data_IF_041109004392
#
_entry.id   IF_041109004392
#
_cell.length_a   1.000
_cell.length_b   1.000
_cell.length_c   1.000
_cell.angle_alpha   90.00
_cell.angle_beta   90.00
_cell.angle_gamma   90.00
#
_symmetry.space_group_name_H-M   'P 1'
#
loop_
_entity.id
_entity.type
_entity.pdbx_description
1 polymer ?
#
# COMPACT_ATOMS: atom_id res chain seq x y z
N UNK A 1 -2.26 -42.04 17.55
CA UNK A 1 -1.01 -40.12 17.60
C UNK A 1 -2.07 -39.55 18.84
N UNK A 2 -1.00 -39.48 20.35
CA UNK A 2 -2.27 -38.97 21.12
C UNK A 2 -2.09 -37.66 21.67
N UNK A 3 -2.76 -36.81 21.67
CA UNK A 3 -3.21 -35.19 21.82
C UNK A 3 -2.74 -34.81 22.94
N UNK A 4 -1.54 -34.85 23.45
CA UNK A 4 -1.18 -34.17 25.22
C UNK A 4 -1.69 -32.43 25.29
N UNK A 5 -2.70 -32.32 25.84
CA UNK A 5 -3.67 -31.24 26.52
C UNK A 5 -2.35 -30.69 27.07
N UNK A 6 -2.41 -29.12 26.44
CA UNK A 6 -1.45 -28.20 27.57
C UNK A 6 -2.44 -27.51 28.65
N UNK A 7 -2.22 -27.22 29.54
CA UNK A 7 -3.11 -26.62 30.88
C UNK A 7 -2.76 -25.34 30.75
N UNK A 8 -3.46 -24.69 30.37
CA UNK A 8 -3.21 -23.25 30.15
C UNK A 8 -3.34 -22.46 31.36
N UNK A 9 -2.28 -22.23 32.15
CA UNK A 9 -2.24 -21.01 34.40
C UNK A 9 -2.96 -20.11 34.04
N UNK A 10 -4.21 -19.70 34.60
CA UNK A 10 -4.57 -18.32 34.43
C UNK A 10 -3.79 -17.51 35.43
N UNK A 11 -3.42 -16.30 34.74
CA UNK A 11 -2.85 -15.55 35.44
C UNK A 11 -3.69 -14.48 36.22
N UNK A 12 -4.12 -14.61 37.39
CA UNK A 12 -5.29 -13.44 37.73
C UNK A 12 -4.07 -11.86 38.21
N UNK A 13 -4.33 -11.21 37.81
CA UNK A 13 -3.78 -9.98 38.55
C UNK A 13 -4.63 -8.68 38.51
N UNK A 14 -4.15 -8.42 40.42
CA UNK A 14 -6.20 -7.51 40.91
C UNK A 14 -5.74 -6.18 40.33
N UNK A 15 -6.46 -5.40 40.69
CA UNK A 15 -7.58 -4.21 40.40
C UNK A 15 -6.24 -3.19 41.46
N UNK A 16 -5.88 -1.89 41.06
CA UNK A 16 -5.39 -0.67 41.27
C UNK A 16 -5.36 0.50 40.07
N UNK A 17 -5.41 1.47 40.55
CA UNK A 17 -6.48 2.22 41.29
C UNK A 17 -7.14 3.30 39.92
N UNK A 18 -8.36 3.85 40.59
CA UNK A 18 -9.11 4.83 39.98
C UNK A 18 -8.82 6.28 40.88
N UNK A 19 -7.95 6.89 39.59
CA UNK A 19 -8.13 8.61 40.29
C UNK A 19 -8.51 9.31 39.16
N UNK A 20 -9.47 9.88 39.70
CA UNK A 20 -10.46 11.13 39.30
C UNK A 20 -9.68 12.31 39.97
N UNK A 21 -9.45 12.78 38.55
CA UNK A 21 -8.85 14.52 39.15
C UNK A 21 -8.88 15.60 38.35
N UNK A 22 -9.96 15.98 38.13
CA UNK A 22 -10.92 17.11 37.12
C UNK A 22 -10.18 18.36 37.58
N UNK A 23 -9.53 18.87 36.66
CA UNK A 23 -9.05 20.38 36.70
C UNK A 23 -10.30 21.15 36.01
N UNK A 24 -11.09 21.97 36.62
CA UNK A 24 -12.08 22.82 36.19
C UNK A 24 -11.41 24.27 36.02
N UNK A 25 -11.86 24.85 35.31
CA UNK A 25 -11.85 26.52 35.18
C UNK A 25 -10.33 27.09 34.22
N UNK A 26 -11.61 27.67 33.00
CA UNK A 26 -11.24 29.29 33.01
C UNK A 26 -10.43 29.29 31.90
N UNK A 27 -10.38 29.62 30.80
CA UNK A 27 -9.68 30.51 29.78
C UNK A 27 -10.72 30.74 28.62
N UNK A 28 -11.49 31.80 28.91
CA UNK A 28 -12.04 32.55 27.83
C UNK A 28 -11.18 33.03 26.58
N UNK A 29 -11.24 32.27 25.58
CA UNK A 29 -10.69 32.93 24.72
C UNK A 29 -11.38 34.02 23.71
N UNK A 30 -10.96 35.16 23.13
CA UNK A 30 -12.20 35.87 22.19
C UNK A 30 -12.54 35.00 21.20
N UNK A 31 -14.03 35.13 20.23
CA UNK A 31 -14.34 34.95 19.57
C UNK A 31 -13.69 36.25 18.46
N UNK A 32 -13.01 35.94 17.28
CA UNK A 32 -12.80 36.48 16.06
C UNK A 32 -13.62 35.51 15.15
N UNK A 33 -15.40 35.71 14.47
CA UNK A 33 -15.57 35.79 13.67
C UNK A 33 -15.41 36.40 12.56
N UNK A 34 -14.83 36.32 11.62
CA UNK A 34 -15.21 36.63 10.30
C UNK A 34 -13.85 36.57 9.32
N UNK A 35 -13.39 35.26 8.38
CA UNK A 35 -13.32 35.19 7.41
C UNK A 35 -13.85 34.22 6.91
N UNK A 36 -14.47 34.19 6.38
CA UNK A 36 -15.41 33.07 5.78
C UNK A 36 -14.59 33.41 4.02
N UNK A 37 -13.23 32.42 3.84
CA UNK A 37 -12.29 32.33 2.82
C UNK A 37 -13.68 30.99 2.53
N UNK A 38 -14.29 31.60 1.76
CA UNK A 38 -14.83 30.36 0.14
C UNK A 38 -14.36 29.64 -0.66
N UNK A 39 -13.95 28.16 0.53
CA UNK A 39 -13.32 27.19 -0.16
C UNK A 39 -13.94 26.94 -1.44
N UNK A 40 -13.69 26.94 -2.64
CA UNK A 40 -13.68 26.43 -3.87
C UNK A 40 -12.90 25.13 -3.55
N UNK A 41 -13.34 24.01 -3.98
CA UNK A 41 -13.13 22.49 -3.57
C UNK A 41 -11.26 22.41 -4.24
N UNK A 42 -10.71 22.47 -3.27
CA UNK A 42 -9.00 22.36 -3.61
C UNK A 42 -9.18 21.12 -4.39
N UNK A 43 -8.85 20.94 -5.53
CA UNK A 43 -8.68 19.29 -6.24
C UNK A 43 -7.58 19.41 -6.09
N UNK A 44 -6.96 18.45 -5.14
CA UNK A 44 -6.23 17.86 -4.73
C UNK A 44 -5.59 16.78 -5.57
N UNK A 45 -4.67 17.11 -6.70
CA UNK A 45 -4.13 16.66 -7.56
C UNK A 45 -3.37 15.37 -6.95
N UNK A 46 -3.09 14.10 -7.05
CA UNK A 46 -2.32 13.20 -6.58
C UNK A 46 -1.40 12.93 -7.44
N UNK A 47 -0.26 12.57 -6.58
CA UNK A 47 1.27 12.55 -6.72
C UNK A 47 0.82 11.20 -7.57
N UNK A 48 1.86 10.68 -8.57
CA UNK A 48 2.21 9.29 -9.10
C UNK A 48 2.23 8.55 -7.82
N UNK A 49 3.16 8.46 -7.11
CA UNK A 49 3.81 8.12 -5.90
C UNK A 49 1.89 7.83 -5.29
N UNK A 50 1.54 8.96 -4.70
CA UNK A 50 0.39 8.26 -4.35
C UNK A 50 -0.90 7.23 -5.29
N UNK A 51 -1.03 7.60 -6.20
CA UNK A 51 -1.88 7.02 -7.14
C UNK A 51 -0.89 5.68 -6.93
N UNK A 52 0.23 5.54 -7.14
CA UNK A 52 0.72 3.69 -7.24
C UNK A 52 0.52 3.37 -6.06
N UNK A 53 0.65 3.72 -5.02
CA UNK A 53 0.40 3.31 -3.54
C UNK A 53 -0.93 2.85 -3.48
N UNK A 54 -1.73 3.79 -3.83
CA UNK A 54 -3.54 3.41 -4.03
C UNK A 54 -3.59 2.02 -5.32
N UNK A 55 -2.99 1.71 -6.08
CA UNK A 55 -3.47 0.84 -6.61
C UNK A 55 -2.54 -0.24 -6.27
N UNK A 56 -1.44 -0.08 -5.37
CA UNK A 56 -0.71 -1.50 -4.75
C UNK A 56 -1.69 -1.75 -3.61
N UNK A 57 -2.23 -1.27 -2.87
CA UNK A 57 -3.16 -1.72 -1.87
C UNK A 57 -4.31 -2.10 -2.35
N UNK A 58 -5.22 -1.53 -3.09
CA UNK A 58 -6.23 -2.33 -4.10
C UNK A 58 -5.39 -3.51 -4.72
N UNK A 59 -4.33 -4.04 -5.00
CA UNK A 59 -3.63 -5.16 -5.78
C UNK A 59 -3.46 -6.14 -5.00
N UNK A 60 -3.28 -5.60 -3.44
CA UNK A 60 -2.97 -6.68 -2.58
C UNK A 60 -4.47 -6.71 -1.65
N UNK A 61 -5.25 -6.01 -1.96
CA UNK A 61 -6.65 -6.18 -1.27
C UNK A 61 -6.28 -5.97 0.22
N UNK A 62 -5.31 -4.62 0.76
CA UNK A 62 -5.68 -4.49 1.67
C UNK A 62 -6.20 -2.72 1.83
N UNK A 63 -6.73 -2.65 3.00
CA UNK A 63 -7.10 -1.33 3.02
C UNK A 63 -6.04 0.28 3.02
N UNK A 64 -6.02 0.91 2.27
CA UNK A 64 -5.25 2.15 2.17
C UNK A 64 -5.08 2.26 3.42
N UNK A 65 -5.50 2.71 4.39
CA UNK A 65 -5.04 3.39 5.78
C UNK A 65 -4.14 2.31 6.49
N UNK A 66 -4.35 1.24 5.88
CA UNK A 66 -3.45 0.52 6.58
C UNK A 66 -2.12 -0.12 5.66
N UNK A 67 -2.22 0.51 4.63
CA UNK A 67 -1.24 0.06 3.17
C UNK A 67 -0.50 1.12 3.46
N UNK A 68 -0.41 2.25 4.50
CA UNK A 68 0.56 3.40 5.15
C UNK A 68 1.94 3.27 5.47
N UNK A 69 1.57 1.87 5.95
CA UNK A 69 2.88 1.98 6.67
C UNK A 69 3.84 0.49 5.79
N UNK A 70 3.55 0.17 4.59
CA UNK A 70 4.03 -0.33 3.50
C UNK A 70 5.15 0.58 3.03
N UNK A 71 6.65 0.38 3.15
CA UNK A 71 7.52 0.92 2.46
C UNK A 71 7.39 0.91 0.63
N UNK A 72 7.29 1.72 -0.13
CA UNK A 72 7.00 1.91 -1.64
C UNK A 72 8.81 2.43 -2.10
N UNK A 73 9.19 1.94 -3.08
CA UNK A 73 10.59 2.43 -3.27
C UNK A 73 9.98 2.45 -5.09
N UNK A 74 10.22 3.86 -5.89
CA UNK A 74 9.83 3.43 -7.03
C UNK A 74 11.34 3.85 -7.71
N UNK A 75 11.57 2.78 -8.57
CA UNK A 75 13.02 2.41 -9.33
C UNK A 75 13.10 3.45 -10.26
N UNK A 76 11.82 3.15 -11.44
CA UNK A 76 11.91 3.70 -12.78
C UNK A 76 10.14 4.03 -12.98
N UNK A 77 9.76 5.29 -13.61
CA UNK A 77 8.80 5.73 -13.94
C UNK A 77 8.99 6.95 -15.17
N UNK A 78 8.41 5.85 -16.72
CA UNK A 78 8.67 7.00 -17.53
C UNK A 78 7.30 8.01 -18.04
N UNK A 79 6.21 8.05 -16.97
CA UNK A 79 4.79 8.48 -16.87
C UNK A 79 3.91 7.49 -17.68
N UNK A 80 4.08 6.44 -18.06
CA UNK A 80 3.56 5.36 -18.72
C UNK A 80 4.12 3.94 -17.79
N UNK A 81 4.94 3.77 -17.47
CA UNK A 81 5.15 2.54 -16.85
C UNK A 81 5.77 2.94 -16.11
N UNK A 82 5.97 2.24 -14.50
CA UNK A 82 6.51 2.25 -13.40
C UNK A 82 7.16 0.89 -12.42
N UNK A 83 7.89 0.75 -11.75
CA UNK A 83 8.34 -0.12 -11.54
C UNK A 83 9.36 0.08 -9.98
N UNK A 84 9.30 -1.12 -9.13
CA UNK A 84 9.92 -0.49 -7.89
C UNK A 84 9.63 -2.00 -6.73
N UNK A 85 9.77 -1.52 -5.93
CA UNK A 85 9.84 -2.56 -4.48
C UNK A 85 8.98 -2.22 -3.34
N UNK A 86 8.15 -3.05 -2.97
CA UNK A 86 6.89 -2.65 -2.16
C UNK A 86 7.30 -4.03 -0.86
N UNK A 87 7.15 -3.19 0.36
CA UNK A 87 7.03 -3.98 1.58
C UNK A 87 8.72 -4.30 2.42
N UNK A 88 8.61 -4.36 3.52
CA UNK A 88 9.66 -4.13 4.66
C UNK A 88 10.65 -5.26 4.02
N UNK A 89 12.14 -4.16 3.95
CA UNK A 89 13.18 -4.79 3.77
C UNK A 89 13.92 -5.33 2.47
N UNK A 90 13.05 -4.35 1.46
CA UNK A 90 13.40 -4.62 0.00
C UNK A 90 12.40 -5.22 -0.37
N UNK A 91 10.95 -6.02 0.11
CA UNK A 91 10.05 -6.22 -0.43
C UNK A 91 9.71 -7.06 -1.17
N UNK A 92 8.52 -7.27 -2.07
CA UNK A 92 8.61 -7.67 -3.70
C UNK A 92 8.52 -6.79 -4.32
N UNK A 93 8.68 -6.90 -5.59
CA UNK A 93 8.60 -6.50 -7.00
C UNK A 93 7.21 -6.04 -7.41
N UNK A 94 7.46 -4.87 -8.10
CA UNK A 94 6.24 -4.42 -8.56
C UNK A 94 6.68 -3.75 -9.86
N UNK A 95 5.29 -4.26 -11.21
CA UNK A 95 4.90 -3.63 -12.43
C UNK A 95 3.27 -2.97 -12.59
N UNK A 96 3.68 -1.73 -12.78
CA UNK A 96 2.83 -0.82 -12.99
C UNK A 96 2.89 -0.10 -14.47
N UNK A 97 1.42 0.31 -14.92
CA UNK A 97 1.22 0.83 -16.74
C UNK A 97 -0.23 1.82 -16.28
N UNK A 98 0.07 2.75 -16.96
CA UNK A 98 -0.90 3.81 -16.64
C UNK A 98 -1.80 3.44 -18.21
N UNK A 99 -2.85 3.12 -17.56
CA UNK A 99 -4.57 2.87 -18.35
C UNK A 99 -5.12 3.91 -18.00
N UNK A 100 -6.16 4.70 -19.40
CA UNK A 100 -6.70 5.18 -19.17
C UNK A 100 -6.59 6.55 -18.62
N UNK A 101 -5.39 6.53 -17.76
CA UNK A 101 -4.75 7.75 -17.35
C UNK A 101 -4.74 7.31 -15.48
N UNK A 102 -5.00 5.96 -15.40
CA UNK A 102 -5.20 5.72 -13.92
C UNK A 102 -3.75 4.40 -13.71
N UNK A 103 -2.85 4.62 -12.76
CA UNK A 103 -1.95 3.77 -12.29
C UNK A 103 -2.65 2.17 -12.18
N UNK A 104 -2.62 1.13 -13.16
CA UNK A 104 -2.73 -0.26 -12.73
C UNK A 104 -1.38 -1.16 -12.32
N UNK A 105 -1.48 -2.22 -11.76
CA UNK A 105 -0.41 -3.01 -10.67
C UNK A 105 -0.72 -4.39 -12.21
N UNK A 106 0.15 -4.17 -12.87
CA UNK A 106 0.11 -5.68 -14.21
C UNK A 106 0.27 -7.13 -12.73
N UNK A 107 1.65 -6.65 -11.76
CA UNK A 107 2.11 -7.74 -11.37
C UNK A 107 2.82 -6.89 -9.89
N UNK A 108 2.62 -7.68 -8.87
CA UNK A 108 3.29 -7.75 -7.45
C UNK A 108 3.62 -8.98 -7.21
N UNK A 109 4.92 -9.10 -6.71
CA UNK A 109 5.48 -10.15 -5.62
C UNK A 109 6.92 -10.65 -5.67
N UNK A 110 7.44 -11.57 -5.39
CA UNK A 110 8.70 -12.28 -4.97
C UNK A 110 9.20 -13.45 -5.86
N UNK A 111 8.35 -13.27 -6.99
CA UNK A 111 8.68 -14.72 -7.82
C UNK A 111 8.81 -14.30 -9.30
N UNK A 112 8.79 -15.29 -10.18
CA UNK A 112 8.34 -14.62 -11.12
C UNK A 112 7.59 -14.05 -11.93
N UNK A 113 7.40 -13.33 -12.79
CA UNK A 113 6.58 -12.83 -13.93
C UNK A 113 5.81 -13.44 -14.53
N UNK A 114 4.46 -13.81 -15.02
CA UNK A 114 3.99 -14.56 -15.44
C UNK A 114 3.64 -13.61 -16.70
N UNK A 115 3.72 -14.19 -17.94
CA UNK A 115 3.26 -13.98 -19.13
C UNK A 115 2.26 -13.00 -19.16
N UNK A 116 0.96 -13.61 -18.96
CA UNK A 116 -1.02 -13.10 -18.68
C UNK A 116 -0.67 -12.08 -17.62
N UNK A 117 0.24 -11.57 -17.23
CA UNK A 117 -0.18 -10.32 -15.81
C UNK A 117 0.80 -9.59 -16.89
N UNK A 118 1.35 -9.51 -17.95
CA UNK A 118 2.21 -8.04 -18.61
C UNK A 118 1.56 -8.07 -19.36
N UNK A 119 1.59 -9.07 -20.59
CA UNK A 119 1.06 -9.09 -21.69
C UNK A 119 0.01 -7.83 -22.04
N UNK A 120 -0.97 -7.83 -21.76
CA UNK A 120 -2.38 -6.64 -21.99
C UNK A 120 -1.42 -5.10 -22.05
N UNK A 121 0.08 -4.98 -21.32
CA UNK A 121 0.24 -3.34 -20.78
C UNK A 121 1.35 -3.10 -22.06
N UNK A 122 2.12 -4.33 -22.77
CA UNK A 122 2.96 -3.75 -23.40
C UNK A 122 4.48 -2.88 -23.05
N UNK A 123 4.70 -3.44 -21.66
CA UNK A 123 6.12 -3.32 -20.79
C UNK A 123 6.99 -3.30 -21.47
N UNK A 124 8.24 -2.19 -21.57
CA UNK A 124 9.28 -2.13 -22.30
C UNK A 124 10.25 -3.29 -22.17
N UNK A 125 11.00 -3.59 -23.05
CA UNK A 125 12.06 -5.08 -22.80
C UNK A 125 13.11 -4.26 -21.87
N UNK A 126 13.48 -3.05 -21.39
CA UNK A 126 14.31 -2.62 -20.20
C UNK A 126 13.93 -2.78 -18.85
N UNK A 127 12.30 -2.76 -18.56
CA UNK A 127 11.62 -3.00 -17.81
C UNK A 127 11.92 -4.35 -16.99
N UNK A 128 10.91 -5.30 -18.62
CA UNK A 128 11.03 -6.96 -18.13
C UNK A 128 11.33 -7.28 -19.68
N UNK A 129 12.39 -8.36 -19.50
CA UNK A 129 12.93 -8.48 -20.51
C UNK A 129 12.50 -10.44 -20.92
N UNK A 130 12.52 -10.59 -19.58
CA UNK A 130 11.29 -12.13 -19.61
C UNK A 130 10.37 -12.20 -19.13
N UNK A 131 9.46 -13.25 -18.64
CA UNK A 131 8.26 -13.97 -18.28
C UNK A 131 8.33 -15.24 -18.46
N UNK A 132 7.76 -15.27 -17.24
CA UNK A 132 7.66 -17.06 -17.33
C UNK A 132 6.01 -17.79 -17.51
N UNK A 133 6.10 -18.55 -18.87
CA UNK A 133 4.91 -19.15 -19.80
C UNK A 133 4.06 -20.64 -18.58
N UNK A 134 3.49 -20.76 -18.01
CA UNK A 134 2.97 -21.73 -17.09
C UNK A 134 2.78 -22.73 -18.16
N UNK A 135 2.32 -22.46 -19.29
CA UNK A 135 1.73 -23.60 -20.07
C UNK A 135 2.48 -24.34 -20.90
N UNK A 136 3.80 -23.71 -21.19
CA UNK A 136 5.00 -24.74 -21.63
C UNK A 136 5.80 -24.80 -21.03
N UNK A 137 6.28 -24.41 -19.13
CA UNK A 137 6.97 -24.31 -18.54
C UNK A 137 8.18 -23.62 -18.77
N UNK A 138 8.43 -22.45 -19.61
CA UNK A 138 10.08 -21.95 -19.59
C UNK A 138 9.53 -20.66 -19.69
N UNK A 139 10.84 -19.98 -19.29
CA UNK A 139 10.64 -18.33 -19.44
C UNK A 139 10.90 -18.03 -20.86
N UNK A 140 10.08 -16.65 -21.33
CA UNK A 140 9.70 -15.98 -22.69
C UNK A 140 10.50 -14.95 -22.70
N UNK A 141 11.44 -15.02 -23.12
CA UNK A 141 11.96 -13.81 -23.65
C UNK A 141 11.22 -12.58 -25.18
N UNK A 142 11.34 -11.35 -24.31
CA UNK A 142 10.30 -10.78 -24.78
C UNK A 142 10.65 -10.07 -26.27
#
# INVERSE_FOLDING_TARGET
MILKGRKMKKITFPLISLILLTFILTGCLPKSQNKEKKTTPESTIKTDEQLIREALAKKSNIPLKDFKEVEIVIEENDNQFASGTAGTAGGGHWFAAKVNSEWEIAWSGQGFIPCEDIEPYNFPKTMISQCYDAKTDDFIKR
#
